data_IF_509537050300
#
_entry.id   IF_509537050300
#
_cell.length_a   1.000
_cell.length_b   1.000
_cell.length_c   1.000
_cell.angle_alpha   90.00
_cell.angle_beta   90.00
_cell.angle_gamma   90.00
#
_symmetry.space_group_name_H-M   'P 1'
#
loop_
_entity.id
_entity.type
_entity.pdbx_description
1 polymer ?
#
# COMPACT_ATOMS: atom_id res chain seq x y z
N UNK A 1 -39.98 -0.58 -16.61
CA UNK A 1 -38.05 -0.43 -16.57
C UNK A 1 -37.80 -1.23 -15.70
N UNK A 2 -37.25 -2.39 -15.73
CA UNK A 2 -36.61 -3.31 -14.95
C UNK A 2 -35.38 -2.56 -14.36
N UNK A 3 -35.72 -2.88 -12.94
CA UNK A 3 -34.04 -1.94 -12.51
C UNK A 3 -32.55 -2.55 -12.74
N UNK A 4 -32.18 -1.65 -13.80
CA UNK A 4 -30.95 -1.49 -14.47
C UNK A 4 -29.95 -1.36 -13.12
N UNK A 5 -29.70 -2.45 -12.29
CA UNK A 5 -28.54 -2.40 -11.16
C UNK A 5 -26.88 -1.90 -11.59
N UNK A 6 -26.94 -0.73 -11.34
CA UNK A 6 -25.56 -0.51 -11.29
C UNK A 6 -24.35 -1.52 -11.07
N UNK A 7 -23.42 -0.93 -11.29
CA UNK A 7 -22.05 -1.93 -10.96
C UNK A 7 -21.23 -0.79 -9.93
N UNK A 8 -20.43 -1.02 -8.67
CA UNK A 8 -19.28 -0.20 -8.52
C UNK A 8 -18.44 -0.90 -8.99
N UNK A 9 -16.95 0.14 -9.64
CA UNK A 9 -15.76 -0.47 -9.53
C UNK A 9 -14.92 0.32 -9.12
N UNK A 10 -14.20 -0.33 -8.40
CA UNK A 10 -13.23 0.98 -6.87
C UNK A 10 -11.76 0.20 -6.92
N UNK A 11 -10.82 1.25 -6.47
CA UNK A 11 -9.41 1.23 -6.88
C UNK A 11 -9.11 2.30 -5.90
N UNK A 12 -7.75 2.43 -5.51
CA UNK A 12 -7.54 3.44 -4.91
C UNK A 12 -6.62 4.19 -5.55
N UNK A 13 -6.15 5.72 -5.33
CA UNK A 13 -5.58 6.81 -5.71
C UNK A 13 -3.92 6.76 -5.62
N UNK A 14 -3.88 6.57 -3.94
CA UNK A 14 -2.39 6.65 -3.56
C UNK A 14 -1.94 5.33 -3.42
N UNK A 15 -0.48 5.71 -2.94
CA UNK A 15 0.36 4.67 -3.81
C UNK A 15 1.96 4.80 -2.54
N UNK A 16 2.64 3.84 -2.09
CA UNK A 16 3.54 3.48 -1.28
C UNK A 16 4.57 4.75 -1.43
N UNK A 17 5.09 5.75 -1.41
CA UNK A 17 5.80 6.58 -1.91
C UNK A 17 7.48 5.80 -1.23
N UNK A 18 7.86 5.13 -1.15
CA UNK A 18 9.39 4.77 -1.51
C UNK A 18 10.53 4.99 -2.38
N UNK A 19 11.84 5.15 -2.08
CA UNK A 19 12.73 5.17 -2.66
C UNK A 19 14.20 4.68 -2.66
N UNK A 20 15.03 4.15 -3.71
CA UNK A 20 16.57 3.50 -3.25
C UNK A 20 16.99 4.83 -2.30
N UNK A 21 18.40 4.24 -1.36
CA UNK A 21 19.10 5.05 -1.17
C UNK A 21 19.69 6.35 -1.67
N UNK A 22 20.14 6.00 -3.09
CA UNK A 22 20.74 6.68 -3.98
C UNK A 22 20.38 7.74 -4.59
N UNK A 23 18.54 7.34 -5.11
CA UNK A 23 17.85 8.43 -5.51
C UNK A 23 17.35 9.68 -5.00
N UNK A 24 17.41 10.85 -5.68
CA UNK A 24 16.72 12.06 -5.12
C UNK A 24 15.39 11.98 -5.88
N UNK A 25 14.29 11.93 -5.51
CA UNK A 25 12.93 12.70 -5.34
C UNK A 25 12.26 12.97 -4.49
N UNK A 26 11.21 14.04 -4.90
CA UNK A 26 10.48 14.66 -3.80
C UNK A 26 8.75 13.94 -4.49
N UNK A 27 8.25 13.24 -3.58
CA UNK A 27 6.78 12.79 -4.38
C UNK A 27 5.70 13.51 -4.21
N UNK A 28 6.33 15.11 -3.33
CA UNK A 28 5.28 15.97 -3.02
C UNK A 28 5.27 16.51 -4.83
N UNK A 29 6.10 16.77 -4.97
CA UNK A 29 6.53 17.99 -6.03
C UNK A 29 6.78 16.99 -7.53
N UNK A 30 7.57 15.88 -7.83
CA UNK A 30 8.11 15.40 -8.76
C UNK A 30 6.73 13.96 -9.40
N UNK A 31 6.79 14.02 -10.73
CA UNK A 31 6.29 12.67 -10.89
C UNK A 31 6.79 11.57 -11.58
N UNK A 32 6.18 10.08 -11.38
CA UNK A 32 7.08 8.94 -11.37
C UNK A 32 7.98 8.74 -12.99
N UNK A 33 8.97 8.89 -12.87
CA UNK A 33 9.89 8.60 -13.60
C UNK A 33 9.52 7.25 -14.43
N UNK A 34 9.06 6.91 -15.10
CA UNK A 34 8.55 5.50 -16.25
C UNK A 34 9.62 5.33 -17.09
N UNK A 35 9.94 4.29 -17.44
CA UNK A 35 10.22 3.45 -18.48
C UNK A 35 9.86 1.86 -19.13
N UNK A 36 10.11 1.44 -20.12
CA UNK A 36 9.16 0.45 -20.72
C UNK A 36 10.58 -0.37 -21.13
N UNK A 37 10.70 -1.86 -20.30
CA UNK A 37 12.00 -2.57 -21.01
C UNK A 37 11.19 -4.01 -20.76
N UNK A 38 11.39 -4.36 -21.75
CA UNK A 38 11.21 -5.82 -22.05
C UNK A 38 9.57 -6.33 -22.04
N UNK A 39 8.53 -4.97 -22.43
CA UNK A 39 7.02 -5.07 -22.25
C UNK A 39 6.47 -4.81 -20.92
N UNK A 40 7.07 -4.07 -19.97
CA UNK A 40 7.03 -4.04 -18.56
C UNK A 40 7.36 -2.11 -18.56
N UNK A 41 6.54 -1.91 -17.78
CA UNK A 41 6.80 -0.53 -17.16
C UNK A 41 7.38 -0.73 -16.11
N UNK A 42 8.18 0.14 -15.43
CA UNK A 42 8.86 0.31 -14.36
C UNK A 42 9.02 1.91 -14.00
N UNK A 43 9.46 2.24 -12.75
CA UNK A 43 9.70 3.04 -12.29
C UNK A 43 11.72 3.34 -12.52
N UNK A 44 12.19 4.53 -12.02
CA UNK A 44 13.78 4.88 -11.95
C UNK A 44 13.99 5.12 -10.63
N UNK A 45 14.29 4.28 -10.03
CA UNK A 45 14.39 3.98 -8.48
C UNK A 45 13.98 4.43 -7.53
N UNK A 46 12.47 4.50 -7.57
CA UNK A 46 11.30 4.52 -6.78
C UNK A 46 10.21 3.48 -7.00
N UNK A 47 9.70 3.42 -5.96
CA UNK A 47 8.03 2.59 -6.68
C UNK A 47 7.01 3.20 -7.63
N UNK A 48 6.44 2.35 -8.30
CA UNK A 48 5.72 2.42 -9.56
C UNK A 48 4.36 3.13 -9.40
N UNK A 49 3.71 2.85 -8.40
CA UNK A 49 1.96 3.31 -7.96
C UNK A 49 1.30 2.19 -8.86
N UNK A 50 1.77 0.96 -9.87
CA UNK A 50 0.85 0.41 -10.52
C UNK A 50 -0.11 -0.47 -9.25
N UNK A 51 -0.09 -0.74 -8.28
CA UNK A 51 -1.02 -0.88 -7.54
C UNK A 51 -0.96 0.79 -6.40
N UNK A 52 -2.78 0.75 -6.90
CA UNK A 52 -3.48 0.50 -7.74
C UNK A 52 -3.77 1.37 -8.85
N UNK A 53 -2.93 1.90 -9.29
CA UNK A 53 -3.03 2.70 -10.79
C UNK A 53 -3.13 1.74 -11.73
N UNK A 54 -3.32 0.45 -11.66
CA UNK A 54 -3.66 -0.30 -13.20
C UNK A 54 -5.65 -0.47 -12.75
N UNK A 55 -5.70 -0.23 -11.60
CA UNK A 55 -6.70 -0.37 -11.27
C UNK A 55 -7.75 0.49 -11.43
N UNK A 56 -7.29 2.04 -11.15
CA UNK A 56 -7.71 3.24 -11.71
C UNK A 56 -7.78 3.52 -13.37
N UNK A 57 -6.56 2.84 -13.89
CA UNK A 57 -6.82 2.74 -15.49
C UNK A 57 -7.79 1.99 -16.28
N UNK A 58 -8.26 1.04 -15.42
CA UNK A 58 -8.85 -0.20 -15.85
C UNK A 58 -10.67 0.03 -15.79
N UNK A 59 -10.93 1.16 -14.58
CA UNK A 59 -12.17 1.48 -14.41
C UNK A 59 -12.60 2.58 -15.52
N UNK A 60 -11.30 3.28 -15.78
CA UNK A 60 -11.45 4.67 -16.98
C UNK A 60 -11.65 3.75 -18.25
N UNK A 61 -11.16 2.73 -18.41
CA UNK A 61 -11.28 2.31 -19.72
C UNK A 61 -12.60 1.34 -19.92
N UNK A 62 -12.91 0.95 -18.84
CA UNK A 62 -14.01 0.30 -18.54
C UNK A 62 -15.43 1.52 -19.05
N UNK A 63 -15.42 3.09 -18.25
CA UNK A 63 -16.50 3.22 -18.13
C UNK A 63 -16.39 4.10 -19.64
N UNK A 64 -15.05 4.35 -20.27
CA UNK A 64 -15.50 4.66 -21.64
C UNK A 64 -15.53 3.92 -22.81
N UNK A 65 -15.22 2.15 -22.67
CA UNK A 65 -16.16 1.72 -23.75
C UNK A 65 -16.80 0.33 -23.75
N UNK A 66 -17.58 0.52 -22.36
CA UNK A 66 -18.73 0.21 -21.71
C UNK A 66 -20.26 0.58 -22.58
N UNK A 67 -21.14 -0.51 -23.53
CA UNK A 67 -21.96 -0.08 -24.09
C UNK A 67 -23.12 -0.57 -23.89
N UNK A 68 -22.98 -1.44 -22.41
CA UNK A 68 -24.16 -2.49 -22.23
C UNK A 68 -25.15 -1.28 -21.39
N UNK A 69 -25.92 -2.23 -21.14
CA UNK A 69 -27.15 -1.32 -20.45
C UNK A 69 -27.48 -1.15 -19.02
N UNK A 70 -26.42 -1.54 -17.96
CA UNK A 70 -25.82 -1.24 -16.67
C UNK A 70 -25.43 0.07 -16.57
N UNK A 71 -24.78 0.29 -15.32
CA UNK A 71 -24.59 2.07 -14.59
C UNK A 71 -23.61 1.31 -14.31
N UNK A 72 -22.43 1.61 -14.84
CA UNK A 72 -20.95 1.69 -13.94
C UNK A 72 -20.61 2.97 -13.09
N UNK A 73 -20.66 2.49 -12.39
CA UNK A 73 -19.82 4.03 -11.10
C UNK A 73 -18.47 3.56 -10.69
N UNK A 74 -17.57 4.51 -10.95
CA UNK A 74 -16.07 4.29 -10.80
C UNK A 74 -16.05 5.07 -9.14
N UNK A 75 -15.12 4.67 -8.24
CA UNK A 75 -15.09 5.11 -6.77
C UNK A 75 -13.25 4.59 -6.73
N UNK A 76 -13.03 6.32 -6.67
CA UNK A 76 -11.61 5.99 -6.65
C UNK A 76 -11.31 6.93 -4.28
N UNK A 77 -11.07 5.47 -4.00
CA UNK A 77 -10.19 5.79 -2.50
C UNK A 77 -8.96 6.54 -2.37
N UNK A 78 -9.19 7.21 -1.30
CA UNK A 78 -7.54 7.86 -0.90
C UNK A 78 -7.27 7.00 0.25
N UNK A 79 -5.68 7.54 0.68
CA UNK A 79 -5.10 7.00 2.27
C UNK A 79 -5.74 5.31 2.03
N UNK A 80 -5.31 4.49 0.84
CA UNK A 80 -5.65 3.42 1.27
C UNK A 80 -4.26 2.53 2.21
N UNK A 81 -3.10 3.18 1.39
CA UNK A 81 -1.85 2.78 1.85
C UNK A 81 -1.32 3.14 3.47
N UNK A 82 -2.33 3.92 3.71
CA UNK A 82 -2.41 4.39 5.71
C UNK A 82 -3.13 4.59 6.16
N UNK A 83 -4.04 3.35 6.09
CA UNK A 83 -5.20 2.67 7.18
C UNK A 83 -6.82 3.04 6.62
N UNK A 84 -6.49 2.87 5.52
CA UNK A 84 -8.53 2.93 4.39
C UNK A 84 -9.22 4.56 5.28
N UNK A 85 -8.13 5.27 5.68
CA UNK A 85 -9.22 6.54 5.82
C UNK A 85 -10.29 7.25 4.29
N UNK A 86 -9.65 7.34 3.38
CA UNK A 86 -10.86 7.61 2.36
C UNK A 86 -11.88 7.00 2.13
N UNK A 87 -11.90 5.76 2.47
CA UNK A 87 -12.99 4.75 2.62
C UNK A 87 -13.61 4.74 4.20
N UNK A 88 -13.37 5.08 5.06
CA UNK A 88 -14.17 4.94 6.36
C UNK A 88 -14.55 6.42 5.79
N UNK A 89 -14.54 7.31 5.52
CA UNK A 89 -15.13 8.75 5.85
C UNK A 89 -16.26 8.78 4.20
N UNK A 90 -16.16 7.39 3.76
CA UNK A 90 -16.98 7.95 2.78
C UNK A 90 -18.51 7.97 3.34
N UNK A 91 -19.34 9.01 2.37
CA UNK A 91 -20.43 9.43 3.12
C UNK A 91 -21.70 9.17 2.56
N UNK A 92 -22.26 8.50 3.86
CA UNK A 92 -23.74 7.43 2.96
C UNK A 92 -24.37 7.99 2.15
N UNK A 93 -24.57 7.42 1.14
CA UNK A 93 -25.72 7.33 0.04
C UNK A 93 -24.65 7.92 -0.75
N UNK A 94 -23.41 8.01 -0.90
CA UNK A 94 -22.25 8.22 -1.87
C UNK A 94 -22.67 7.71 -3.20
N UNK A 95 -22.70 6.41 -3.34
CA UNK A 95 -23.31 5.75 -4.23
C UNK A 95 -24.63 4.52 -4.54
N UNK A 96 -24.85 4.46 -5.77
CA UNK A 96 -26.23 3.58 -6.08
C UNK A 96 -26.38 2.52 -6.03
N UNK A 97 -25.04 2.10 -6.06
CA UNK A 97 -24.77 0.06 -6.57
C UNK A 97 -24.81 -0.54 -5.17
N UNK A 98 -25.44 -2.18 -5.70
CA UNK A 98 -25.31 -2.53 -4.37
C UNK A 98 -24.59 -3.73 -4.63
N UNK A 99 -23.42 -3.22 -5.96
CA UNK A 99 -22.37 -4.65 -5.84
C UNK A 99 -21.57 -3.45 -6.63
N UNK A 100 -20.52 -4.14 -5.47
CA UNK A 100 -19.25 -3.42 -5.84
C UNK A 100 -17.95 -4.76 -6.33
N UNK A 101 -16.94 -4.26 -7.01
CA UNK A 101 -15.73 -4.83 -7.38
C UNK A 101 -14.38 -4.05 -7.53
N UNK A 102 -13.75 -4.52 -6.16
CA UNK A 102 -12.55 -3.99 -6.13
C UNK A 102 -11.56 -4.41 -6.67
N UNK A 103 -10.71 -3.72 -7.70
CA UNK A 103 -9.47 -3.96 -8.41
C UNK A 103 -8.20 -3.97 -7.79
N UNK A 104 -8.31 -4.59 -6.32
CA UNK A 104 -6.98 -3.89 -5.90
C UNK A 104 -6.78 -5.85 -5.38
N UNK A 105 -6.95 -6.78 -6.00
CA UNK A 105 -6.04 -7.82 -6.29
C UNK A 105 -5.01 -8.27 -6.64
N UNK A 106 -3.82 -8.62 -6.13
CA UNK A 106 -2.70 -8.93 -6.61
C UNK A 106 -2.38 -10.65 -7.57
N UNK A 107 -3.64 -11.24 -7.06
CA UNK A 107 -3.63 -12.54 -7.26
C UNK A 107 -4.43 -12.09 -8.97
N UNK A 108 -3.68 -12.91 -10.06
CA UNK A 108 -4.15 -13.24 -11.55
C UNK A 108 -5.19 -14.48 -11.46
N UNK A 109 -6.26 -14.12 -12.03
CA UNK A 109 -7.62 -15.38 -12.20
C UNK A 109 -8.08 -15.78 -10.99
N UNK A 110 -8.00 -15.03 -9.55
CA UNK A 110 -8.54 -15.17 -8.50
C UNK A 110 -9.88 -14.27 -8.26
N UNK A 111 -11.18 -14.59 -7.94
CA UNK A 111 -11.79 -13.87 -7.23
C UNK A 111 -12.29 -14.13 -6.20
N UNK A 112 -11.63 -12.97 -5.00
CA UNK A 112 -11.81 -12.99 -3.49
C UNK A 112 -12.80 -12.10 -3.36
N UNK A 113 -13.42 -13.49 -2.49
CA UNK A 113 -14.88 -12.93 -1.86
C UNK A 113 -15.04 -12.47 -0.35
N UNK A 114 -13.64 -12.13 0.68
CA UNK A 114 -13.58 -12.20 1.72
C UNK A 114 -12.57 -11.57 1.72
N UNK A 115 -12.05 -10.99 2.99
CA UNK A 115 -10.60 -10.54 3.37
C UNK A 115 -10.14 -10.54 4.54
N UNK A 116 -8.88 -10.47 5.06
CA UNK A 116 -8.17 -10.54 6.36
C UNK A 116 -8.95 -9.38 7.27
N UNK A 117 -8.99 -9.26 8.31
CA UNK A 117 -8.79 -8.60 9.30
C UNK A 117 -7.48 -8.05 9.64
N UNK A 118 -7.36 -6.88 10.51
CA UNK A 118 -5.87 -6.14 10.95
C UNK A 118 -5.97 -5.97 12.31
N UNK A 119 -5.09 -5.75 13.09
CA UNK A 119 -5.14 -5.12 14.16
C UNK A 119 -3.58 -4.47 14.81
N UNK A 120 -3.44 -2.70 15.11
CA UNK A 120 -2.68 -2.34 15.38
C UNK A 120 -2.74 -1.84 16.76
N UNK A 121 -1.20 -2.48 17.52
CA UNK A 121 -0.93 -2.49 18.79
C UNK A 121 0.32 -1.86 19.20
N UNK A 122 -0.04 -0.06 19.90
CA UNK A 122 0.75 0.66 20.48
C UNK A 122 1.17 0.34 21.38
N UNK A 123 2.43 0.39 21.73
CA UNK A 123 2.86 0.47 23.07
C UNK A 123 3.49 1.83 23.57
N UNK A 124 3.16 2.65 24.46
CA UNK A 124 4.02 3.51 24.82
C UNK A 124 4.61 3.09 26.34
N UNK A 125 6.06 3.89 26.08
CA UNK A 125 7.12 3.65 27.20
C UNK A 125 7.05 4.71 27.61
N UNK A 126 7.24 4.83 29.22
CA UNK A 126 7.76 5.70 29.67
C UNK A 126 9.17 5.70 29.50
N UNK A 127 10.42 6.94 29.03
CA UNK A 127 11.41 6.49 29.30
C UNK A 127 12.10 7.32 30.42
N UNK A 128 13.04 7.15 31.10
CA UNK A 128 13.98 8.32 32.15
C UNK A 128 15.04 8.68 31.01
N UNK A 129 15.14 9.95 31.62
CA UNK A 129 16.76 10.18 30.32
C UNK A 129 18.17 10.44 31.50
N UNK A 130 18.69 9.80 31.30
CA UNK A 130 20.29 10.40 31.77
C UNK A 130 21.00 11.59 31.34
N UNK A 131 21.46 12.23 32.06
CA UNK A 131 22.86 12.61 30.99
C UNK A 131 23.96 12.24 30.86
N UNK A 132 24.30 12.00 29.54
CA UNK A 132 25.44 11.16 29.28
C UNK A 132 26.69 11.67 29.81
N UNK A 133 27.45 10.89 30.55
CA UNK A 133 29.40 11.78 30.76
C UNK A 133 30.09 12.72 29.59
N UNK A 134 30.58 13.36 29.90
CA UNK A 134 31.19 14.21 28.41
C UNK A 134 32.20 13.31 28.43
N UNK A 135 33.08 12.18 28.82
CA UNK A 135 34.25 11.68 29.04
C UNK A 135 34.42 9.93 29.01
N UNK A 136 34.80 9.50 27.67
CA UNK A 136 35.52 7.89 28.05
C UNK A 136 34.45 7.48 27.20
N UNK A 137 33.49 8.23 26.18
CA UNK A 137 32.33 7.49 25.35
C UNK A 137 32.77 7.12 24.07
N UNK A 138 31.80 6.04 23.39
CA UNK A 138 32.38 6.12 21.73
C UNK A 138 30.81 5.68 21.41
N UNK A 139 30.72 5.87 20.30
CA UNK A 139 29.57 5.32 19.64
C UNK A 139 29.49 3.90 18.91
N UNK A 140 28.85 3.43 19.09
CA UNK A 140 28.49 2.17 18.19
C UNK A 140 27.08 2.68 17.20
N UNK A 141 27.00 2.27 16.00
CA UNK A 141 25.92 1.79 15.05
C UNK A 141 25.98 0.45 15.09
N UNK A 142 24.65 -0.15 15.19
CA UNK A 142 24.62 -1.50 14.63
C UNK A 142 23.73 -1.89 13.83
N UNK A 143 23.24 -1.81 12.59
CA UNK A 143 22.62 -2.07 11.54
C UNK A 143 22.27 -4.09 11.24
N UNK A 144 21.49 -4.08 10.99
CA UNK A 144 20.59 -5.00 10.38
C UNK A 144 19.89 -5.15 9.40
N UNK A 145 20.53 -5.93 8.16
CA UNK A 145 19.90 -5.34 7.16
C UNK A 145 20.51 -6.65 5.86
N UNK A 146 19.75 -6.53 4.76
CA UNK A 146 20.13 -7.53 3.70
C UNK A 146 19.04 -8.87 3.77
N UNK A 147 17.91 -8.92 4.75
CA UNK A 147 17.19 -9.81 4.78
C UNK A 147 16.27 -9.75 3.80
N UNK A 148 15.72 -10.82 3.52
CA UNK A 148 14.34 -10.97 2.67
C UNK A 148 12.99 -9.91 2.76
N UNK A 149 12.98 -9.26 2.37
CA UNK A 149 11.41 -8.13 2.48
C UNK A 149 10.23 -9.56 2.25
N UNK A 150 8.93 -8.61 2.59
CA UNK A 150 7.72 -9.61 1.96
C UNK A 150 6.58 -8.81 2.69
N UNK A 151 5.76 -9.58 1.79
CA UNK A 151 4.14 -8.49 2.27
C UNK A 151 3.95 -8.72 3.64
N UNK A 152 3.30 -8.00 4.83
CA UNK A 152 3.00 -8.04 5.74
C UNK A 152 2.18 -8.79 6.22
N UNK A 153 1.13 -8.94 5.12
CA UNK A 153 -0.02 -10.14 5.24
C UNK A 153 0.19 -11.12 4.41
N UNK A 154 0.61 -11.21 3.53
CA UNK A 154 0.45 -12.49 2.45
C UNK A 154 1.68 -13.50 2.58
N UNK A 155 3.13 -12.82 2.82
CA UNK A 155 4.28 -13.66 3.17
C UNK A 155 4.06 -13.65 4.82
N UNK A 156 3.40 -13.59 5.40
CA UNK A 156 3.77 -13.72 6.94
C UNK A 156 3.73 -15.00 7.36
N UNK A 157 3.24 -16.08 6.59
CA UNK A 157 3.06 -17.29 6.89
C UNK A 157 5.11 -17.62 6.46
N UNK A 158 5.39 -17.17 5.70
CA UNK A 158 6.85 -17.54 5.05
C UNK A 158 7.64 -17.54 6.49
N UNK A 159 8.73 -18.12 6.65
CA UNK A 159 9.96 -18.46 7.81
C UNK A 159 10.40 -17.48 7.53
N UNK A 160 10.39 -15.85 7.30
CA UNK A 160 11.59 -15.14 6.89
C UNK A 160 12.06 -14.39 8.25
N UNK A 161 13.64 -13.85 8.38
CA UNK A 161 13.55 -13.28 9.36
C UNK A 161 13.21 -11.36 9.93
N UNK A 162 13.19 -11.70 11.39
CA UNK A 162 12.73 -10.20 11.42
C UNK A 162 13.70 -8.94 12.04
N UNK A 163 14.24 -8.18 11.55
CA UNK A 163 15.22 -7.41 11.61
C UNK A 163 15.17 -6.87 13.25
N UNK A 164 14.25 -6.48 13.63
CA UNK A 164 13.55 -5.61 14.97
C UNK A 164 13.60 -6.77 15.98
N UNK A 165 13.48 -8.31 15.98
CA UNK A 165 13.64 -9.14 16.82
C UNK A 165 15.34 -9.25 16.71
N UNK A 166 16.20 -9.70 15.84
CA UNK A 166 17.15 -9.80 15.89
C UNK A 166 18.14 -8.54 16.50
N UNK A 167 17.82 -7.14 16.35
CA UNK A 167 18.25 -6.63 17.05
C UNK A 167 18.18 -6.66 18.42
N UNK A 168 16.62 -7.09 18.79
CA UNK A 168 15.98 -7.31 19.76
C UNK A 168 16.73 -8.10 20.97
N UNK A 169 17.33 -8.91 20.76
CA UNK A 169 17.89 -10.42 20.78
C UNK A 169 18.96 -9.93 21.04
N UNK A 170 19.72 -9.24 20.01
CA UNK A 170 21.15 -9.04 20.41
C UNK A 170 21.74 -8.09 21.74
N UNK A 171 20.80 -6.92 21.88
CA UNK A 171 20.54 -6.20 22.74
C UNK A 171 20.35 -6.82 24.01
N UNK A 172 19.93 -7.91 23.88
CA UNK A 172 19.48 -8.48 25.49
C UNK A 172 20.88 -9.57 25.83
N UNK A 173 22.08 -9.32 25.64
CA UNK A 173 23.43 -10.57 25.36
C UNK A 173 23.70 -9.37 26.47
#
# INVERSE_FOLDING_TARGET
>A
MEDRKAIILQSHMDMVCEKNNNVEHDFLTEGIKTYIKDGWMHAEGTTLGADNGIGMAMIMAAMKSYTGDKTIEGIFTVEEETGLSGAERMEKDFFTAETIINLDSEEEDELIIGCAGGCTTKAHFKKEEEDIPQVGQFYIEISVKGLLGGHSGGDIHLARANANKLIGDFLRL
#
